data_IF_340112744709
#
_entry.id   IF_340112744709
#
_cell.length_a   1.000
_cell.length_b   1.000
_cell.length_c   1.000
_cell.angle_alpha   90.00
_cell.angle_beta   90.00
_cell.angle_gamma   90.00
#
_symmetry.space_group_name_H-M   'P 1'
#
loop_
_entity.id
_entity.type
_entity.pdbx_description
1 polymer ?
#
# COMPACT_ATOMS: atom_id res chain seq x y z
N UNK A 1 8.22 5.02 16.43
CA UNK A 1 7.00 5.37 15.77
C UNK A 1 6.62 5.28 14.24
N UNK A 2 5.58 4.93 14.18
CA UNK A 2 4.91 4.44 12.61
C UNK A 2 4.67 5.41 11.87
N UNK A 3 4.73 5.77 11.11
CA UNK A 3 4.34 6.84 9.65
C UNK A 3 3.61 6.03 8.81
N UNK A 4 2.14 6.61 8.44
CA UNK A 4 1.02 6.34 7.76
C UNK A 4 0.91 7.53 6.68
N UNK A 5 0.52 6.97 5.25
CA UNK A 5 0.54 8.22 4.55
C UNK A 5 -1.11 8.40 3.68
N UNK A 6 -1.52 8.73 3.93
CA UNK A 6 -3.17 9.00 3.17
C UNK A 6 -2.73 9.20 1.36
N UNK A 7 -2.58 8.48 0.78
CA UNK A 7 -2.52 8.42 -0.38
C UNK A 7 -3.21 9.19 -1.64
N UNK A 8 -2.97 10.09 -2.00
CA UNK A 8 -4.31 10.79 -3.19
C UNK A 8 -2.99 10.71 -4.31
N UNK A 9 -3.85 10.29 -5.67
CA UNK A 9 -3.19 10.52 -6.90
C UNK A 9 -2.38 11.54 -7.33
N UNK A 10 -3.23 12.60 -7.28
CA UNK A 10 -3.30 13.65 -7.88
C UNK A 10 -1.81 14.50 -6.58
N UNK A 11 -1.27 14.41 -5.90
CA UNK A 11 -0.79 15.09 -5.02
C UNK A 11 0.53 14.25 -4.78
N UNK A 12 0.46 12.14 -4.59
CA UNK A 12 1.71 11.65 -4.31
C UNK A 12 2.15 10.80 -5.29
N UNK A 13 1.54 10.79 -6.68
CA UNK A 13 1.60 9.61 -7.33
C UNK A 13 3.33 9.70 -8.16
N UNK A 14 3.68 10.98 -8.36
CA UNK A 14 5.07 11.31 -8.83
C UNK A 14 5.79 11.36 -7.41
N UNK A 15 5.74 11.24 -6.44
CA UNK A 15 6.72 10.88 -5.17
C UNK A 15 6.63 9.67 -4.50
N UNK A 16 5.97 8.50 -5.31
CA UNK A 16 5.16 7.27 -4.20
C UNK A 16 6.27 6.35 -3.78
N UNK A 17 7.27 6.58 -5.30
CA UNK A 17 8.26 5.18 -5.16
C UNK A 17 9.38 5.98 -3.93
N UNK A 18 9.50 7.37 -3.67
CA UNK A 18 10.94 7.08 -2.75
C UNK A 18 9.83 7.62 -1.14
N UNK A 19 8.77 7.94 -1.10
CA UNK A 19 7.81 8.15 0.03
C UNK A 19 7.58 6.82 0.61
N UNK A 20 7.07 5.67 -0.23
CA UNK A 20 7.11 4.45 0.31
C UNK A 20 8.41 3.96 1.49
N UNK A 21 9.56 4.15 1.10
CA UNK A 21 10.59 4.00 1.90
C UNK A 21 10.50 4.47 3.31
N UNK A 22 9.84 5.16 3.73
CA UNK A 22 9.76 5.83 5.09
C UNK A 22 8.61 5.86 5.41
N UNK A 23 7.21 5.18 4.70
CA UNK A 23 5.99 4.77 5.34
C UNK A 23 6.03 3.18 5.83
N UNK A 24 5.34 3.43 6.68
CA UNK A 24 4.85 1.70 7.32
C UNK A 24 3.14 1.37 6.45
N UNK A 25 2.36 2.23 6.37
CA UNK A 25 1.23 1.69 5.63
C UNK A 25 0.80 3.11 4.84
N UNK A 26 0.19 2.30 3.99
CA UNK A 26 -0.54 3.47 3.00
C UNK A 26 -1.92 3.10 2.59
N UNK A 27 -2.83 4.78 3.55
CA UNK A 27 -4.14 4.82 3.13
C UNK A 27 -4.70 4.79 2.02
N UNK A 28 -5.74 4.51 1.71
CA UNK A 28 -6.05 4.73 0.28
C UNK A 28 -7.49 5.63 0.26
N UNK A 29 -7.78 5.70 -0.56
CA UNK A 29 -8.99 6.88 -0.96
C UNK A 29 -10.19 6.75 -1.92
N UNK A 30 -11.16 5.55 -1.89
CA UNK A 30 -11.34 4.71 -2.64
C UNK A 30 -12.16 5.72 -3.60
N UNK A 31 -12.83 6.61 -3.30
CA UNK A 31 -13.75 7.98 -4.04
C UNK A 31 -12.93 8.75 -5.26
N UNK A 32 -11.26 8.66 -4.94
CA UNK A 32 -10.52 9.30 -6.19
C UNK A 32 -9.69 8.38 -6.23
N UNK A 33 -8.83 7.27 -5.55
CA UNK A 33 -7.43 6.02 -6.34
C UNK A 33 -8.68 4.93 -7.51
N UNK A 34 -7.91 5.16 -8.64
CA UNK A 34 -8.83 4.14 -9.04
C UNK A 34 -8.32 2.79 -9.33
N UNK A 35 -8.89 2.03 -9.87
CA UNK A 35 -8.54 0.78 -9.89
C UNK A 35 -7.00 -0.02 -10.65
N UNK A 36 -7.02 0.97 -11.49
CA UNK A 36 -5.54 0.90 -12.53
C UNK A 36 -4.56 1.65 -11.09
N UNK A 37 -4.83 2.37 -10.58
CA UNK A 37 -3.99 2.83 -9.72
C UNK A 37 -3.32 2.19 -8.54
N UNK A 38 -4.93 1.43 -8.10
CA UNK A 38 -4.83 0.36 -6.83
C UNK A 38 -3.93 -0.54 -6.93
N UNK A 39 -3.56 -1.06 -8.21
CA UNK A 39 -2.84 -2.42 -8.88
C UNK A 39 -1.75 -2.08 -8.59
N UNK A 40 -1.25 -0.63 -9.04
CA UNK A 40 0.13 0.02 -8.94
C UNK A 40 0.60 -0.06 -7.27
N UNK A 41 -0.01 0.73 -6.63
CA UNK A 41 0.16 0.71 -5.52
C UNK A 41 0.27 -0.63 -4.53
N UNK A 42 -0.38 -1.66 -5.10
CA UNK A 42 -0.28 -3.13 -4.04
C UNK A 42 1.05 -3.58 -4.97
N UNK A 43 1.28 -3.59 -6.22
CA UNK A 43 2.06 -4.08 -6.47
C UNK A 43 4.01 -3.36 -5.64
N UNK A 44 3.73 -1.73 -5.81
CA UNK A 44 4.52 -1.05 -4.73
C UNK A 44 4.76 -1.93 -3.07
N UNK A 45 4.03 -1.85 -2.82
CA UNK A 45 3.79 -2.19 -1.49
C UNK A 45 4.30 -3.69 -1.40
N UNK A 46 3.41 -4.62 -1.88
CA UNK A 46 4.73 -6.00 -2.15
C UNK A 46 5.89 -6.10 -2.56
N UNK A 47 6.55 -5.20 -3.04
CA UNK A 47 7.82 -5.19 -3.21
C UNK A 47 8.31 -4.19 -2.17
N UNK A 48 8.56 -3.48 -1.65
CA UNK A 48 8.84 -2.81 -0.20
C UNK A 48 8.86 -3.66 1.10
N UNK A 49 7.11 -4.04 1.25
CA UNK A 49 7.11 -4.05 2.63
C UNK A 49 6.91 -5.68 2.55
N UNK A 50 7.59 -6.48 1.86
CA UNK A 50 7.82 -7.76 1.76
C UNK A 50 9.48 -8.43 2.18
N UNK A 51 9.40 -8.34 3.07
CA UNK A 51 10.67 -9.39 3.72
C UNK A 51 10.74 -10.30 3.74
N UNK A 52 10.89 -11.25 2.83
CA UNK A 52 10.71 -13.17 3.25
C UNK A 52 9.67 -13.52 3.53
N UNK A 53 8.61 -13.84 3.12
CA UNK A 53 7.29 -14.06 4.31
C UNK A 53 7.29 -15.67 4.42
N UNK A 54 7.53 -16.02 5.90
CA UNK A 54 8.08 -17.44 6.29
C UNK A 54 6.58 -17.67 5.11
N UNK A 55 6.96 -18.98 4.83
CA UNK A 55 5.90 -19.65 4.09
C UNK A 55 5.11 -20.30 5.16
N UNK A 56 4.63 -20.15 6.10
CA UNK A 56 3.51 -20.55 7.12
C UNK A 56 2.76 -19.35 7.77
N UNK A 57 1.67 -18.66 7.51
CA UNK A 57 1.19 -17.90 8.36
C UNK A 57 0.18 -16.81 7.74
N UNK A 58 -0.85 -17.83 7.10
CA UNK A 58 -1.85 -16.76 6.70
C UNK A 58 -2.03 -15.27 7.03
N UNK A 59 -2.36 -14.31 6.31
CA UNK A 59 -3.50 -13.49 6.74
C UNK A 59 -4.53 -13.31 5.11
N UNK A 60 -5.25 -14.39 5.65
CA UNK A 60 -6.69 -14.33 4.47
C UNK A 60 -7.62 -13.27 5.66
N UNK A 61 -7.81 -12.18 5.34
CA UNK A 61 -9.07 -12.02 6.10
C UNK A 61 -10.34 -11.99 4.95
N UNK A 62 -10.99 -12.73 4.87
CA UNK A 62 -12.41 -13.34 4.50
C UNK A 62 -13.45 -13.45 5.58
N UNK A 63 -13.94 -11.81 6.04
CA UNK A 63 -14.46 -12.02 6.91
C UNK A 63 -15.30 -10.48 7.33
N UNK A 64 -16.28 -10.13 5.89
CA UNK A 64 -17.16 -9.47 5.76
C UNK A 64 -18.66 -10.50 6.14
N UNK A 65 -19.15 -10.10 7.67
CA UNK A 65 -20.44 -11.30 7.77
C UNK A 65 -21.45 -11.41 6.28
#
# INVERSE_FOLDING_TARGET
MKIGLCYRDSIHEEFIDELIKYVDFLELMPDITGYKETKRLFKLCNSHFAPSRPKSGGFFHPGVE
#
